data_IF_567868207202
#
_entry.id   IF_567868207202
#
_cell.length_a   1.000
_cell.length_b   1.000
_cell.length_c   1.000
_cell.angle_alpha   90.00
_cell.angle_beta   90.00
_cell.angle_gamma   90.00
#
_symmetry.space_group_name_H-M   'P 1'
#
loop_
_entity.id
_entity.type
_entity.pdbx_description
1 polymer ?
#
# COMPACT_ATOMS: atom_id res chain seq x y z
N UNK A 1 -9.18 -3.99 -12.41
CA UNK A 1 -7.76 -4.42 -12.38
C UNK A 1 -8.01 -5.49 -11.41
N UNK A 2 -7.57 -6.67 -11.94
CA UNK A 2 -7.63 -7.89 -11.54
C UNK A 2 -6.97 -7.88 -9.51
N UNK A 3 -8.22 -8.78 -8.88
CA UNK A 3 -7.47 -8.79 -7.49
C UNK A 3 -6.02 -9.76 -7.18
N UNK A 4 -5.34 -9.29 -6.56
CA UNK A 4 -4.27 -10.66 -6.35
C UNK A 4 -5.07 -11.86 -5.67
N UNK A 5 -4.64 -12.98 -5.88
CA UNK A 5 -5.23 -14.06 -5.08
C UNK A 5 -4.88 -14.19 -3.95
N UNK A 6 -3.22 -13.91 -3.43
CA UNK A 6 -2.48 -13.91 -2.54
C UNK A 6 -1.85 -13.04 -1.96
N UNK A 7 -1.84 -12.63 -0.25
CA UNK A 7 -1.10 -11.64 0.09
C UNK A 7 0.15 -11.57 -0.03
N UNK A 8 1.12 -10.35 -0.31
CA UNK A 8 2.28 -9.90 -0.82
C UNK A 8 2.69 -10.28 -2.34
N UNK A 9 1.31 -10.68 -3.05
CA UNK A 9 1.36 -10.39 -4.46
C UNK A 9 1.66 -9.29 -5.48
N UNK A 10 1.14 -8.13 -4.68
CA UNK A 10 1.46 -6.96 -4.82
C UNK A 10 0.93 -5.95 -3.86
N UNK A 11 1.96 -5.34 -3.32
CA UNK A 11 1.39 -3.70 -2.64
C UNK A 11 1.25 -2.41 -3.76
N UNK A 12 0.23 -1.84 -3.00
CA UNK A 12 -0.53 -0.01 -4.01
C UNK A 12 0.27 0.73 -2.86
N UNK A 13 1.26 1.50 -3.81
CA UNK A 13 1.47 2.92 -2.47
C UNK A 13 1.08 4.14 -3.15
N UNK A 14 0.90 5.62 -2.38
CA UNK A 14 0.78 6.70 -2.62
C UNK A 14 0.90 7.49 -1.15
N UNK A 15 1.07 8.57 -1.58
CA UNK A 15 0.81 10.04 -0.62
C UNK A 15 -0.39 10.83 -0.74
N UNK A 16 -0.67 10.66 0.45
CA UNK A 16 -1.95 11.94 1.09
C UNK A 16 -0.84 13.20 1.66
N UNK A 17 -1.70 14.36 1.25
CA UNK A 17 -1.23 15.31 1.85
C UNK A 17 -2.34 15.86 3.10
N UNK A 18 -1.77 16.22 3.71
CA UNK A 18 -3.39 17.75 4.91
C UNK A 18 -1.88 18.42 5.57
N UNK A 19 -2.79 19.26 6.71
CA UNK A 19 -2.44 20.11 7.33
C UNK A 19 -2.36 20.03 8.72
N UNK A 20 -1.37 20.52 9.52
CA UNK A 20 -1.18 20.50 10.70
C UNK A 20 -1.57 22.31 11.66
N UNK A 21 -1.68 22.38 13.05
CA UNK A 21 -1.46 23.79 13.48
C UNK A 21 -1.87 24.73 12.82
N UNK A 22 -1.16 25.63 12.79
CA UNK A 22 -1.73 27.53 11.96
C UNK A 22 -1.26 27.10 10.31
N UNK A 23 -1.60 25.72 9.65
CA UNK A 23 -1.45 25.07 8.38
C UNK A 23 -0.18 24.79 7.66
N UNK A 24 0.53 24.37 8.72
CA UNK A 24 1.86 23.32 8.10
C UNK A 24 1.61 22.32 7.28
N UNK A 25 1.78 22.06 6.39
CA UNK A 25 1.83 20.78 5.82
C UNK A 25 2.53 19.72 6.11
N UNK A 26 1.92 18.14 6.11
CA UNK A 26 2.58 17.36 6.05
C UNK A 26 1.97 16.11 4.90
N UNK A 27 3.24 15.11 4.76
CA UNK A 27 2.28 14.28 4.05
C UNK A 27 2.32 12.97 4.55
N UNK A 28 1.52 12.00 3.96
CA UNK A 28 1.30 10.84 4.63
C UNK A 28 1.29 9.52 3.71
N UNK A 29 2.28 8.99 4.09
CA UNK A 29 2.75 7.22 2.99
C UNK A 29 1.54 6.43 3.20
N UNK A 30 0.69 5.70 2.09
CA UNK A 30 0.27 5.08 2.76
C UNK A 30 0.52 3.96 2.06
N UNK A 31 0.53 2.48 2.48
CA UNK A 31 0.95 1.19 1.68
C UNK A 31 0.02 0.39 1.80
N UNK A 32 -0.44 -0.26 0.92
CA UNK A 32 -1.66 -1.71 1.28
C UNK A 32 -1.05 -3.23 0.75
N UNK A 33 -1.19 -3.66 1.12
CA UNK A 33 -1.64 -5.12 0.03
C UNK A 33 -2.83 -4.91 0.01
N UNK A 34 -3.08 -5.28 -2.03
CA UNK A 34 -4.06 -5.23 -2.36
C UNK A 34 -4.78 -6.82 -2.19
N UNK A 35 -4.45 -7.56 -1.81
CA UNK A 35 -5.34 -8.56 -1.63
C UNK A 35 -6.17 -8.95 -0.48
N UNK A 36 -5.68 -8.66 0.98
CA UNK A 36 -6.54 -8.83 1.67
C UNK A 36 -6.82 -7.18 2.10
N UNK A 37 -6.65 -6.29 1.72
CA UNK A 37 -6.85 -4.82 1.86
C UNK A 37 -6.24 -4.28 3.41
N UNK A 38 -4.78 -4.87 3.61
CA UNK A 38 -4.25 -4.49 4.94
C UNK A 38 -3.73 -3.30 4.67
N UNK A 39 -3.98 -2.25 5.59
CA UNK A 39 -2.35 -0.91 5.46
C UNK A 39 -1.21 -1.66 6.30
N UNK A 40 -0.21 -1.62 4.93
CA UNK A 40 0.95 -2.36 5.73
C UNK A 40 1.48 -1.19 6.33
N UNK A 41 1.66 0.48 6.11
CA UNK A 41 2.34 1.29 6.29
C UNK A 41 1.08 2.63 6.05
N UNK A 42 1.12 3.73 7.34
CA UNK A 42 0.83 4.77 7.93
C UNK A 42 1.43 5.62 8.00
N UNK A 43 2.49 6.30 7.70
CA UNK A 43 3.35 7.52 8.05
C UNK A 43 3.26 8.72 7.64
N UNK A 44 3.04 9.38 8.77
CA UNK A 44 3.05 11.49 8.34
C UNK A 44 4.10 11.77 9.00
N UNK A 45 4.73 12.33 7.49
CA UNK A 45 5.81 13.58 8.10
C UNK A 45 5.49 14.59 7.35
N UNK A 46 6.84 15.90 7.79
CA UNK A 46 6.86 17.03 7.17
C UNK A 46 7.47 17.25 5.98
N UNK A 47 8.73 15.69 5.60
CA UNK A 47 9.14 15.62 4.52
C UNK A 47 9.34 14.05 4.73
N UNK A 48 8.77 13.31 3.31
CA UNK A 48 8.93 11.39 3.19
C UNK A 48 10.21 12.09 1.49
N UNK A 49 11.09 11.48 1.74
CA UNK A 49 12.18 11.38 0.50
C UNK A 49 11.94 9.74 0.07
N UNK A 50 12.52 9.58 -0.72
CA UNK A 50 12.71 8.28 -1.35
C UNK A 50 13.08 7.21 -0.78
N UNK A 51 14.37 7.86 0.01
CA UNK A 51 15.54 7.03 0.69
C UNK A 51 14.61 6.47 2.15
N UNK A 52 13.60 7.52 2.58
CA UNK A 52 12.74 7.23 3.89
C UNK A 52 12.15 6.04 3.26
N UNK A 53 10.75 6.56 2.17
CA UNK A 53 10.51 5.62 1.55
C UNK A 53 10.75 3.53 1.48
N UNK A 54 12.02 4.27 1.02
CA UNK A 54 12.66 2.65 0.92
C UNK A 54 12.91 1.89 2.46
N UNK A 55 13.69 2.63 3.93
CA UNK A 55 13.56 2.44 4.64
C UNK A 55 12.26 1.49 5.38
N UNK A 56 11.19 2.59 5.39
CA UNK A 56 9.96 2.04 5.15
C UNK A 56 9.39 0.77 4.39
N UNK A 57 9.77 0.48 3.46
CA UNK A 57 9.60 -0.95 2.93
C UNK A 57 10.81 -1.81 3.20
N UNK A 58 11.99 -1.89 3.57
CA UNK A 58 12.49 -2.15 4.27
C UNK A 58 11.84 -3.18 5.69
N UNK A 59 11.25 -2.30 6.55
CA UNK A 59 10.16 -2.96 7.37
C UNK A 59 9.42 -3.57 7.19
N UNK A 60 8.77 -3.11 6.06
CA UNK A 60 7.85 -3.94 5.56
C UNK A 60 7.92 -5.40 5.44
N UNK A 61 8.97 -5.13 4.76
CA UNK A 61 9.68 -6.91 4.20
C UNK A 61 10.25 -7.41 5.18
N UNK A 62 10.47 -7.29 5.97
CA UNK A 62 11.03 -7.64 7.25
C UNK A 62 9.63 -8.59 8.03
N UNK A 63 8.75 -7.58 8.46
CA UNK A 63 7.04 -8.39 8.60
C UNK A 63 6.50 -8.85 7.90
N UNK A 64 5.94 -8.89 6.65
CA UNK A 64 5.47 -9.19 6.03
C UNK A 64 5.95 -10.19 4.67
N UNK A 65 7.63 -10.14 4.55
CA UNK A 65 7.75 -10.57 3.77
C UNK A 65 7.81 -9.91 1.99
N UNK A 66 8.53 -10.34 1.03
CA UNK A 66 9.00 -9.87 0.09
C UNK A 66 7.51 -9.62 -0.93
N UNK A 67 6.91 -8.41 -1.14
CA UNK A 67 6.19 -8.49 -2.10
C UNK A 67 6.46 -9.08 -3.94
N UNK A 68 5.97 -9.56 -4.38
CA UNK A 68 6.15 -9.88 -5.65
C UNK A 68 6.38 -8.41 -6.87
N UNK A 69 5.04 -7.53 -6.72
CA UNK A 69 5.28 -6.84 -7.41
C UNK A 69 4.66 -4.97 -6.34
N UNK A 70 5.24 -3.85 -6.66
CA UNK A 70 4.54 -2.90 -6.44
C UNK A 70 4.11 -1.84 -6.99
N UNK A 71 2.85 -1.28 -6.81
CA UNK A 71 2.15 -0.20 -7.75
C UNK A 71 1.90 0.79 -7.36
N UNK A 72 2.78 2.12 -7.99
CA UNK A 72 3.04 3.67 -7.52
C UNK A 72 2.07 4.17 -8.48
N UNK A 73 1.84 5.81 -8.30
CA UNK A 73 2.33 6.71 -9.33
C UNK A 73 3.64 6.83 -9.37
N UNK A 74 3.81 8.13 -10.37
CA UNK A 74 5.18 8.53 -11.14
C UNK A 74 5.33 9.32 -9.84
N UNK A 75 5.45 10.31 -8.82
CA UNK A 75 5.94 10.89 -7.87
C UNK A 75 7.03 10.85 -7.82
N UNK A 76 8.26 12.12 -7.76
CA UNK A 76 9.27 12.27 -7.26
C UNK A 76 9.78 11.33 -6.48
N UNK A 77 9.37 11.15 -5.25
CA UNK A 77 9.40 10.48 -4.47
C UNK A 77 9.79 8.37 -4.68
N UNK A 78 8.88 8.71 -5.57
CA UNK A 78 9.13 6.90 -5.98
C UNK A 78 10.03 6.40 -7.19
N UNK A 79 9.78 7.51 -8.16
CA UNK A 79 11.11 7.69 -9.25
C UNK A 79 12.32 7.89 -8.93
N UNK A 80 12.64 8.10 -7.51
CA UNK A 80 13.67 8.45 -6.99
C UNK A 80 14.76 6.99 -7.20
N UNK A 81 16.65 7.43 -7.45
CA UNK A 81 17.40 6.57 -7.35
C UNK A 81 17.02 5.80 -6.17
N UNK A 82 16.70 6.37 -4.83
CA UNK A 82 17.15 5.25 -4.21
C UNK A 82 15.65 4.13 -3.92
N UNK A 83 14.52 4.42 -4.54
CA UNK A 83 13.89 3.22 -4.98
C UNK A 83 13.92 2.66 -6.47
N UNK A 84 14.44 3.11 -7.02
CA UNK A 84 15.14 1.89 -8.58
C UNK A 84 16.23 1.35 -7.54
N UNK A 85 16.99 1.76 -7.06
CA UNK A 85 18.22 0.89 -6.22
C UNK A 85 17.67 -0.20 -5.61
N UNK A 86 16.94 0.02 -4.52
CA UNK A 86 15.97 -0.79 -4.17
C UNK A 86 15.35 -2.20 -4.20
N UNK A 87 14.58 -1.75 -5.60
CA UNK A 87 13.35 -2.47 -6.24
C UNK A 87 14.73 -3.29 -6.89
N UNK A 88 15.73 -3.09 -7.53
CA UNK A 88 16.56 -3.98 -8.27
C UNK A 88 17.53 -4.68 -7.00
N UNK A 89 17.73 -4.34 -5.72
CA UNK A 89 18.37 -4.68 -4.73
C UNK A 89 17.36 -6.04 -4.46
N UNK A 90 16.37 -6.12 -4.01
CA UNK A 90 15.37 -7.03 -3.32
C UNK A 90 14.68 -7.48 -4.99
N UNK A 91 14.54 -7.57 -5.90
CA UNK A 91 14.11 -8.47 -6.98
C UNK A 91 13.02 -8.01 -7.09
N UNK A 92 12.05 -6.87 -6.68
CA UNK A 92 10.30 -6.77 -6.90
C UNK A 92 10.11 -5.54 -7.82
N UNK A 93 9.37 -6.06 -8.79
CA UNK A 93 8.93 -5.40 -9.72
C UNK A 93 8.35 -4.39 -9.56
N UNK A 94 8.29 -3.28 -10.18
CA UNK A 94 7.90 -2.07 -9.78
C UNK A 94 7.08 -1.02 -10.87
N UNK A 95 5.63 -1.49 -10.75
CA UNK A 95 4.63 -1.03 -11.71
C UNK A 95 4.60 0.62 -11.39
N UNK A 96 4.68 1.65 -12.50
CA UNK A 96 4.24 2.79 -12.48
C UNK A 96 3.16 3.27 -12.97
N UNK A 97 1.95 3.68 -12.60
CA UNK A 97 0.70 4.05 -13.05
C UNK A 97 0.76 4.54 -14.48
N UNK A 98 0.43 4.44 -15.46
CA UNK A 98 0.56 5.35 -16.99
C UNK A 98 -0.11 6.56 -16.80
N UNK A 99 -0.16 7.86 -16.88
CA UNK A 99 -0.63 9.16 -16.76
C UNK A 99 -2.32 9.06 -17.10
N UNK A 100 -2.63 9.92 -16.39
CA UNK A 100 -4.29 9.39 -16.81
C UNK A 100 -4.90 8.41 -16.64
N UNK A 101 -4.49 7.19 -16.10
CA UNK A 101 -4.75 5.96 -15.22
C UNK A 101 -4.98 5.68 -14.26
N UNK A 102 -5.80 6.87 -13.00
CA UNK A 102 -5.58 6.04 -11.78
C UNK A 102 -6.16 5.07 -11.61
N UNK A 103 -7.46 4.25 -11.76
CA UNK A 103 -7.81 3.18 -12.16
C UNK A 103 -6.79 1.61 -12.25
N UNK A 104 -5.65 2.28 -12.57
CA UNK A 104 -4.47 1.06 -12.19
C UNK A 104 -3.77 0.75 -11.05
N UNK A 105 -4.22 2.19 -10.12
CA UNK A 105 -3.97 2.32 -8.45
C UNK A 105 -5.21 2.53 -7.64
N UNK A 106 -6.31 1.88 -7.99
CA UNK A 106 -7.61 2.13 -7.45
C UNK A 106 -7.72 1.84 -5.94
N UNK A 107 -7.25 0.48 -5.69
CA UNK A 107 -7.07 -0.33 -4.22
C UNK A 107 -6.62 0.74 -3.22
N UNK A 108 -5.60 1.39 -3.15
CA UNK A 108 -4.69 2.65 -2.75
C UNK A 108 -5.83 3.82 -2.52
N UNK A 109 -6.49 4.26 -3.85
CA UNK A 109 -7.33 5.74 -3.84
C UNK A 109 -8.44 4.80 -3.08
N UNK A 110 -9.09 3.81 -3.52
CA UNK A 110 -10.48 3.69 -2.32
C UNK A 110 -9.87 3.62 -0.69
N UNK A 111 -8.61 3.37 -0.18
CA UNK A 111 -7.99 3.13 0.64
C UNK A 111 -7.81 5.05 0.93
N UNK A 112 -7.10 5.70 0.32
CA UNK A 112 -7.27 7.00 0.59
C UNK A 112 -8.29 8.02 0.60
N UNK A 113 -9.57 7.38 0.26
CA UNK A 113 -10.73 7.92 -0.14
C UNK A 113 -11.48 8.08 1.39
N UNK A 114 -11.27 6.55 2.05
CA UNK A 114 -11.86 6.44 3.26
C UNK A 114 -10.87 6.67 4.54
N UNK A 115 -9.63 7.27 4.34
CA UNK A 115 -8.61 7.88 5.31
C UNK A 115 -9.27 9.21 5.31
N UNK A 116 -9.49 10.34 3.91
CA UNK A 116 -10.04 11.18 3.93
C UNK A 116 -10.97 11.44 4.21
N UNK A 117 -11.85 11.08 4.16
CA UNK A 117 -13.78 11.41 4.32
C UNK A 117 -13.88 10.59 5.97
N UNK A 118 -12.91 10.10 6.59
CA UNK A 118 -13.47 9.53 8.02
C UNK A 118 -12.26 9.82 8.89
N UNK A 119 -11.20 10.54 8.44
CA UNK A 119 -10.34 11.15 9.08
C UNK A 119 -10.00 13.00 8.69
N UNK A 120 -9.21 12.48 7.87
CA UNK A 120 -8.60 14.11 7.63
C UNK A 120 -9.36 15.38 7.08
N UNK A 121 -10.51 15.23 6.95
CA UNK A 121 -11.79 15.82 6.57
C UNK A 121 -12.74 16.21 8.06
N UNK A 122 -12.25 15.11 8.41
CA UNK A 122 -13.06 14.97 9.86
C UNK A 122 -12.69 16.05 11.42
N UNK A 123 -11.16 15.82 11.11
CA UNK A 123 -10.01 15.93 12.64
C UNK A 123 -9.41 17.31 12.51
N UNK A 124 -9.20 17.88 12.91
CA UNK A 124 -7.83 19.16 13.15
C UNK A 124 -6.63 18.30 13.83
N UNK A 125 -5.24 18.41 13.63
CA UNK A 125 -4.50 18.10 14.04
C UNK A 125 -3.59 19.46 14.27
N UNK A 126 -3.45 19.38 15.96
CA UNK A 126 -2.78 20.35 16.53
C UNK A 126 -1.04 20.53 16.16
N UNK A 127 -0.47 19.12 16.15
CA UNK A 127 0.78 19.07 16.15
C UNK A 127 1.00 17.80 15.03
N UNK A 128 2.25 17.68 14.36
CA UNK A 128 2.39 16.16 13.54
C UNK A 128 2.42 15.16 14.18
N UNK A 129 2.74 14.91 15.59
CA UNK A 129 3.10 13.85 16.59
C UNK A 129 1.49 13.58 16.74
N UNK A 130 0.66 14.64 17.32
CA UNK A 130 -0.76 13.91 17.59
C UNK A 130 -1.51 13.69 15.75
N UNK A 131 -1.26 14.25 14.92
CA UNK A 131 -1.54 13.65 13.70
C UNK A 131 -1.60 11.87 13.44
N UNK A 132 -0.31 11.73 14.09
CA UNK A 132 0.19 10.27 13.91
C UNK A 132 -0.16 9.48 14.72
N UNK A 133 -0.76 10.28 15.67
CA UNK A 133 -1.83 9.30 16.88
C UNK A 133 -2.83 9.21 16.20
N UNK A 134 -3.87 9.74 15.72
CA UNK A 134 -4.70 9.80 15.19
C UNK A 134 -4.64 8.73 14.02
N UNK A 135 -3.60 8.59 13.16
CA UNK A 135 -3.79 8.11 12.23
C UNK A 135 -3.07 6.34 12.62
N UNK A 136 -3.09 6.38 13.62
CA UNK A 136 -2.73 4.86 14.17
C UNK A 136 -3.57 4.37 14.52
N UNK A 137 -4.42 5.03 15.23
CA UNK A 137 -5.89 4.82 15.99
C UNK A 137 -6.37 4.40 14.49
N UNK A 138 -7.09 5.21 13.67
CA UNK A 138 -7.46 5.26 12.34
C UNK A 138 -7.38 3.48 11.75
N UNK A 139 -5.96 3.46 11.63
CA UNK A 139 -5.32 2.64 10.66
C UNK A 139 -5.76 0.99 11.45
N UNK A 140 -5.79 1.05 13.05
CA UNK A 140 -5.85 0.01 14.09
C UNK A 140 -6.88 -0.27 13.87
N UNK A 141 -8.05 0.57 13.40
CA UNK A 141 -9.35 0.51 13.63
C UNK A 141 -9.58 -0.20 12.00
N UNK A 142 -9.11 0.14 11.28
CA UNK A 142 -9.03 -0.13 9.67
C UNK A 142 -8.74 -1.23 9.64
N UNK A 143 -7.42 -2.09 10.19
CA UNK A 143 -7.29 -3.17 9.90
C UNK A 143 -7.72 -4.27 10.84
N UNK A 144 -8.19 -4.26 12.11
CA UNK A 144 -8.73 -4.93 12.99
C UNK A 144 -10.00 -4.90 12.92
N UNK A 145 -10.89 -3.76 13.29
CA UNK A 145 -12.01 -3.85 13.68
C UNK A 145 -13.31 -3.24 12.62
N UNK A 146 -12.86 -2.73 11.74
CA UNK A 146 -13.92 -2.29 10.74
C UNK A 146 -14.09 -3.90 9.48
N UNK A 147 -15.48 -4.49 9.65
CA UNK A 147 -15.75 -5.42 8.36
C UNK A 147 -15.49 -4.72 7.23
N UNK A 148 -14.98 -5.05 6.19
CA UNK A 148 -14.62 -4.69 5.05
C UNK A 148 -15.74 -5.72 3.61
N UNK A 149 -16.79 -5.10 3.25
CA UNK A 149 -17.65 -5.81 2.84
C UNK A 149 -16.99 -6.85 1.17
N UNK A 150 -16.03 -6.17 0.78
CA UNK A 150 -15.35 -7.16 -0.61
C UNK A 150 -14.06 -7.98 0.07
N UNK A 151 -14.21 -8.26 1.41
CA UNK A 151 -13.51 -9.11 2.29
C UNK A 151 -14.48 -9.77 2.76
N UNK A 152 -15.90 -10.42 2.35
CA UNK A 152 -16.72 -10.93 2.71
C UNK A 152 -17.30 -10.46 4.38
N UNK A 153 -17.24 -9.17 4.58
CA UNK A 153 -17.46 -8.60 5.94
C UNK A 153 -16.19 -9.22 7.19
N UNK A 154 -15.04 -9.46 6.62
CA UNK A 154 -14.05 -10.00 7.63
C UNK A 154 -13.35 -8.62 7.74
N UNK A 155 -12.17 -8.74 8.57
CA UNK A 155 -10.98 -7.26 8.62
C UNK A 155 -10.50 -7.90 7.79
N UNK A 156 -9.42 -6.65 7.47
CA UNK A 156 -8.18 -6.91 6.67
C UNK A 156 -7.43 -7.80 7.30
N UNK A 157 -7.09 -7.89 8.90
CA UNK A 157 -6.32 -8.88 9.04
C UNK A 157 -6.77 -10.36 9.98
N UNK A 158 -8.09 -10.57 9.52
CA UNK A 158 -8.74 -11.42 9.61
C UNK A 158 -8.68 -12.41 8.28
N UNK A 159 -8.64 -11.57 6.96
CA UNK A 159 -8.62 -12.15 6.12
C UNK A 159 -7.33 -12.51 5.95
N UNK A 160 -5.76 -11.63 5.92
CA UNK A 160 -4.93 -11.96 6.01
C UNK A 160 -4.48 -13.47 6.84
N UNK A 161 -5.34 -13.28 7.75
CA UNK A 161 -5.05 -15.01 8.82
C UNK A 161 -5.69 -15.61 7.85
N UNK A 162 -6.97 -15.97 7.73
CA UNK A 162 -7.28 -16.46 6.80
C UNK A 162 -6.39 -17.47 5.28
N UNK A 163 -5.92 -16.32 5.21
CA UNK A 163 -4.69 -16.91 4.24
C UNK A 163 -3.48 -17.71 4.96
N UNK A 164 -3.00 -17.21 5.57
CA UNK A 164 -2.17 -17.86 6.30
C UNK A 164 -2.39 -19.43 6.76
N UNK A 165 -3.29 -19.82 6.95
CA UNK A 165 -4.17 -20.96 7.71
C UNK A 165 -4.39 -21.74 6.40
N UNK A 166 -4.34 -21.38 5.03
CA UNK A 166 -4.84 -22.07 4.18
C UNK A 166 -3.89 -22.83 3.10
N UNK A 167 -3.47 -24.22 3.91
CA UNK A 167 -2.55 -25.08 4.06
C UNK A 167 -2.40 -25.32 1.93
N UNK A 168 -3.62 -25.18 1.57
CA UNK A 168 -3.85 -25.39 -0.19
C UNK A 168 -3.07 -24.47 -0.71
N UNK A 169 -2.56 -22.99 -0.11
CA UNK A 169 -1.57 -22.26 -0.81
C UNK A 169 -0.29 -22.98 -0.53
N UNK A 170 0.07 -23.47 -1.39
CA UNK A 170 1.54 -23.61 -1.15
C UNK A 170 2.36 -22.77 -2.16
N UNK A 171 3.83 -22.24 -1.47
CA UNK A 171 4.47 -21.74 -2.35
C UNK A 171 4.61 -22.09 -3.97
N UNK A 172 4.23 -23.58 -4.27
CA UNK A 172 4.59 -24.11 -5.47
C UNK A 172 3.18 -23.47 -5.93
N UNK A 173 2.12 -23.57 -5.62
CA UNK A 173 0.57 -23.37 -6.41
C UNK A 173 0.92 -21.67 -6.66
N UNK A 174 2.22 -21.16 -5.95
CA UNK A 174 1.76 -19.54 -6.15
C UNK A 174 2.22 -19.41 -7.20
N UNK A 175 3.92 -20.13 -7.91
CA UNK A 175 4.39 -19.86 -8.97
C UNK A 175 3.34 -20.41 -10.08
N UNK A 176 2.41 -21.39 -9.95
CA UNK A 176 1.67 -21.68 -11.52
C UNK A 176 0.51 -20.58 -10.78
N UNK A 177 0.25 -20.04 -10.35
CA UNK A 177 -0.62 -18.86 -10.63
C UNK A 177 0.00 -17.27 -11.07
N UNK A 178 0.83 -17.23 -10.96
CA UNK A 178 1.60 -16.27 -11.01
C UNK A 178 2.23 -16.25 -13.23
N UNK A 179 1.59 -17.46 -13.71
CA UNK A 179 1.83 -17.97 -15.25
C UNK A 179 1.56 -16.36 -16.12
N UNK A 180 1.79 -16.69 -17.40
CA UNK A 180 2.89 -15.79 -17.90
C UNK A 180 1.74 -14.38 -18.61
N UNK A 181 0.82 -14.14 -17.80
CA UNK A 181 -0.67 -13.37 -18.34
C UNK A 181 0.05 -12.33 -18.51
N UNK A 182 0.99 -11.75 -17.41
CA UNK A 182 1.46 -10.36 -17.88
C UNK A 182 2.61 -9.81 -18.47
N UNK A 183 3.16 -10.79 -19.30
CA UNK A 183 3.94 -10.56 -20.55
C UNK A 183 3.70 -10.66 -21.86
N UNK A 184 2.39 -11.11 -22.36
CA UNK A 184 1.66 -10.93 -23.93
C UNK A 184 1.74 -9.62 -24.19
N UNK A 185 1.11 -8.42 -23.41
CA UNK A 185 1.10 -6.93 -23.75
C UNK A 185 2.22 -6.19 -24.39
N UNK A 186 3.17 -6.90 -24.25
CA UNK A 186 4.23 -6.03 -24.86
C UNK A 186 5.15 -6.74 -26.03
N UNK A 187 4.58 -7.09 -27.15
CA UNK A 187 4.83 -7.31 -27.82
C UNK A 187 3.80 -7.77 -29.41
N UNK A 188 3.02 -6.77 -29.62
CA UNK A 188 2.69 -5.91 -30.55
C UNK A 188 3.42 -4.69 -30.60
N UNK A 189 3.51 -4.46 -31.43
CA UNK A 189 4.08 -3.02 -32.50
C UNK A 189 5.49 -2.69 -32.00
#
# INVERSE_FOLDING_TARGET
>A
MPVPLIPGARWSMDFVSDTFGASRKFRILAINDDCCRENLCLVGDTSISGARVARELDTLVRLYGKPACIVSDNGTEFTSRAILEWAGKNKVEWHYIDPGKPQQNGFIESFNGSLRDELLNEELFDSLADARRKLAIWRYDYNNVRPHSSLGNRTPAQARRAFEQDESITPDALVQAQGPSYLTARLSL
#
